data_IF_786398287227
#
_entry.id   IF_786398287227
#
_cell.length_a   1.000
_cell.length_b   1.000
_cell.length_c   1.000
_cell.angle_alpha   90.00
_cell.angle_beta   90.00
_cell.angle_gamma   90.00
#
_symmetry.space_group_name_H-M   'P 1'
#
loop_
_entity.id
_entity.type
_entity.pdbx_description
1 polymer ?
#
# COMPACT_ATOMS: atom_id res chain seq x y z
N UNK A 1 -7.32 -8.46 -21.57
CA UNK A 1 -8.64 -7.87 -20.77
C UNK A 1 -9.19 -9.36 -20.16
N UNK A 2 -9.22 -10.32 -20.26
CA UNK A 2 -9.76 -11.64 -19.16
C UNK A 2 -9.09 -11.58 -18.31
N UNK A 3 -7.61 -11.44 -18.35
CA UNK A 3 -6.63 -11.53 -17.34
C UNK A 3 -6.86 -11.15 -16.15
N UNK A 4 -7.26 -9.38 -16.31
CA UNK A 4 -7.46 -7.89 -15.11
C UNK A 4 -8.79 -8.45 -14.50
N UNK A 5 -9.61 -8.86 -15.60
CA UNK A 5 -11.23 -9.03 -15.11
C UNK A 5 -11.22 -10.10 -13.92
N UNK A 6 -10.73 -11.35 -14.13
CA UNK A 6 -10.13 -12.61 -13.40
C UNK A 6 -9.29 -12.14 -11.94
N UNK A 7 -8.33 -11.38 -12.31
CA UNK A 7 -7.70 -10.66 -10.53
C UNK A 7 -8.31 -9.52 -10.16
N UNK A 8 -9.55 -8.87 -10.62
CA UNK A 8 -10.53 -8.11 -10.17
C UNK A 8 -11.51 -8.69 -8.99
N UNK A 9 -11.93 -9.98 -10.45
CA UNK A 9 -12.59 -11.17 -9.38
C UNK A 9 -11.94 -11.72 -8.20
N UNK A 10 -10.87 -12.03 -8.16
CA UNK A 10 -9.76 -12.49 -7.04
C UNK A 10 -9.78 -11.33 -6.03
N UNK A 11 -9.97 -10.26 -6.54
CA UNK A 11 -9.51 -9.22 -5.41
C UNK A 11 -10.88 -9.01 -4.83
N UNK A 12 -11.86 -8.95 -5.27
CA UNK A 12 -13.45 -8.87 -4.54
C UNK A 12 -13.80 -10.26 -3.69
N UNK A 13 -13.27 -11.67 -4.17
CA UNK A 13 -13.28 -12.44 -3.18
C UNK A 13 -12.50 -13.08 -2.25
N UNK A 14 -11.52 -12.53 -2.11
CA UNK A 14 -10.68 -11.99 -0.69
C UNK A 14 -11.21 -11.60 0.41
N UNK A 15 -10.66 -12.18 1.39
CA UNK A 15 -10.85 -11.15 2.81
C UNK A 15 -9.88 -10.65 3.07
N UNK A 16 -9.43 -9.85 2.88
CA UNK A 16 -8.43 -9.05 3.14
C UNK A 16 -7.96 -8.26 4.73
N UNK A 17 -8.83 -8.97 5.30
CA UNK A 17 -8.66 -8.49 6.68
C UNK A 17 -7.67 -8.50 7.25
N UNK A 18 -6.97 -9.90 7.07
CA UNK A 18 -5.69 -9.92 7.48
C UNK A 18 -4.43 -9.09 7.14
N UNK A 19 -4.79 -8.42 6.02
CA UNK A 19 -3.51 -7.53 5.80
C UNK A 19 -3.92 -6.15 6.05
N UNK A 20 -5.15 -6.12 6.92
CA UNK A 20 -5.30 -4.70 7.26
C UNK A 20 -4.97 -5.13 8.33
N UNK A 21 -5.37 -5.92 8.81
CA UNK A 21 -4.58 -6.40 10.74
C UNK A 21 -3.02 -6.26 10.69
N UNK A 22 -2.24 -6.44 9.67
CA UNK A 22 -0.73 -6.80 9.35
C UNK A 22 -0.38 -5.19 9.35
N UNK A 23 -0.97 -4.44 8.05
CA UNK A 23 -0.57 -2.96 8.35
C UNK A 23 -1.42 -1.93 9.75
N UNK A 24 -2.12 -2.40 10.07
CA UNK A 24 -2.30 -1.48 11.61
C UNK A 24 -1.14 -1.97 12.85
N UNK A 25 -1.03 -2.97 12.84
CA UNK A 25 0.36 -3.82 13.62
C UNK A 25 1.75 -3.01 13.64
N UNK A 26 1.88 -2.86 11.79
CA UNK A 26 3.44 -2.18 11.77
C UNK A 26 3.35 -0.79 11.95
N UNK A 27 2.06 0.05 11.34
CA UNK A 27 1.84 1.34 11.64
C UNK A 27 2.12 1.57 13.29
N UNK A 28 1.14 0.76 14.31
CA UNK A 28 1.41 1.19 15.61
C UNK A 28 3.06 1.05 15.98
N UNK A 29 3.50 0.05 15.48
CA UNK A 29 5.00 -0.27 16.09
C UNK A 29 6.13 0.97 15.36
N UNK A 30 5.81 1.45 14.27
CA UNK A 30 6.50 2.66 13.75
C UNK A 30 6.36 4.19 14.32
N UNK A 31 4.54 4.02 15.27
CA UNK A 31 4.27 5.04 16.01
C UNK A 31 5.33 5.00 17.28
N UNK A 32 5.51 3.96 17.60
CA UNK A 32 5.85 3.40 19.30
C UNK A 32 7.36 3.32 18.99
N UNK A 33 8.27 3.16 17.69
CA UNK A 33 9.34 3.66 17.45
C UNK A 33 9.90 4.99 17.55
N UNK A 34 8.95 5.82 17.34
CA UNK A 34 8.82 7.59 17.51
C UNK A 34 8.31 7.93 18.55
N UNK A 35 7.88 6.91 19.40
CA UNK A 35 7.72 7.81 20.84
C UNK A 35 6.34 8.20 21.03
N UNK A 36 4.91 7.33 19.98
CA UNK A 36 4.20 8.09 20.46
C UNK A 36 3.62 7.06 20.95
N UNK A 37 2.55 7.28 22.05
CA UNK A 37 1.80 6.45 22.60
C UNK A 37 0.67 5.24 21.76
N UNK A 38 0.58 4.35 22.01
CA UNK A 38 -0.80 3.94 21.08
C UNK A 38 -1.58 2.71 21.24
N UNK A 39 -2.70 2.81 21.47
CA UNK A 39 -3.81 2.19 21.90
C UNK A 39 -4.74 1.16 21.05
N UNK A 40 -4.54 -0.24 21.19
CA UNK A 40 -5.18 -0.94 20.10
C UNK A 40 -6.83 -0.96 20.47
N UNK A 41 -7.61 -0.31 20.38
CA UNK A 41 -9.25 -0.19 20.28
C UNK A 41 -9.69 -1.74 19.79
N UNK A 42 -10.61 -2.73 20.58
CA UNK A 42 -10.90 -3.57 20.37
C UNK A 42 -10.38 -4.89 20.85
N UNK A 43 -10.87 -5.35 22.24
CA UNK A 43 -10.80 -6.55 22.56
C UNK A 43 -12.47 -7.21 22.47
N UNK A 44 -12.84 -8.01 22.07
CA UNK A 44 -13.85 -9.09 21.73
C UNK A 44 -14.62 -8.61 20.75
N UNK A 45 -14.43 -9.01 19.39
CA UNK A 45 -15.34 -9.43 18.56
C UNK A 45 -15.56 -8.24 17.42
N UNK A 46 -15.07 -7.05 17.54
CA UNK A 46 -16.15 -6.53 17.08
C UNK A 46 -15.56 -5.11 16.29
N UNK A 47 -13.91 -5.07 16.73
CA UNK A 47 -13.05 -3.61 15.41
C UNK A 47 -11.75 -4.44 15.25
N UNK A 48 -11.67 -5.41 14.76
CA UNK A 48 -9.56 -5.42 14.64
C UNK A 48 -8.88 -4.67 13.56
N UNK A 49 -9.64 -3.27 13.72
CA UNK A 49 -9.14 -2.40 12.28
C UNK A 49 -8.83 -0.82 13.19
N UNK A 50 -9.42 -0.82 14.40
CA UNK A 50 -9.21 1.06 14.72
C UNK A 50 -7.72 0.60 15.92
N UNK A 51 -7.51 1.82 15.55
CA UNK A 51 -5.88 2.60 16.13
C UNK A 51 -6.15 3.89 17.48
N UNK A 52 -6.15 3.73 18.44
CA UNK A 52 -5.82 5.18 18.87
C UNK A 52 -4.79 5.34 19.50
N UNK A 53 -3.87 7.13 18.68
CA UNK A 53 -3.11 7.64 19.16
C UNK A 53 -2.54 9.04 20.13
N UNK A 54 -1.96 8.50 20.69
CA UNK A 54 -1.94 9.79 22.28
C UNK A 54 -3.50 10.29 22.65
N UNK A 55 -3.68 9.15 22.92
CA UNK A 55 -5.69 9.58 22.97
C UNK A 55 -6.01 10.82 22.54
N UNK A 56 -5.65 10.88 21.30
CA UNK A 56 -6.26 12.21 20.54
C UNK A 56 -6.67 12.02 18.93
N UNK A 57 -6.07 10.71 18.47
CA UNK A 57 -6.49 10.61 16.72
C UNK A 57 -6.46 9.33 17.15
N UNK A 58 -8.02 8.82 16.37
CA UNK A 58 -8.32 7.68 16.06
C UNK A 58 -8.29 7.14 14.56
N UNK A 59 -7.27 6.23 14.31
CA UNK A 59 -7.51 5.65 13.07
C UNK A 59 -7.71 4.09 12.52
N UNK A 60 -8.74 4.74 11.76
CA UNK A 60 -9.65 3.33 11.08
C UNK A 60 -8.92 2.52 10.08
N UNK A 61 -8.45 1.21 9.94
CA UNK A 61 -7.88 0.56 8.34
C UNK A 61 -8.62 0.00 8.10
N UNK A 62 -8.67 0.09 6.83
CA UNK A 62 -9.88 -0.57 5.45
C UNK A 62 -9.28 -1.27 4.67
N UNK A 63 -9.35 -1.63 3.61
CA UNK A 63 -8.79 -2.30 2.97
C UNK A 63 -8.30 -1.10 1.73
N UNK A 64 -8.92 -0.29 1.49
CA UNK A 64 -8.61 1.23 0.89
C UNK A 64 -7.17 1.43 1.09
N UNK A 65 -6.83 1.50 2.85
CA UNK A 65 -5.91 1.52 3.27
C UNK A 65 -4.13 1.13 3.14
N UNK A 66 -4.76 -0.40 2.11
CA UNK A 66 -3.62 -1.38 1.97
C UNK A 66 -2.76 -0.84 0.56
N UNK A 67 -3.68 0.12 -0.37
CA UNK A 67 -2.87 0.36 -1.86
C UNK A 67 -2.91 -0.96 -2.33
N UNK A 68 -3.54 -2.13 -2.27
CA UNK A 68 -3.59 -3.45 -2.69
C UNK A 68 -4.48 -3.01 -4.48
N UNK A 69 -5.01 -1.80 -4.29
CA UNK A 69 -5.65 -1.67 -5.64
C UNK A 69 -3.83 -0.97 -6.50
N UNK A 70 -3.11 -0.24 -6.24
CA UNK A 70 -2.37 -0.03 -6.86
C UNK A 70 -1.01 -1.06 -7.45
N UNK A 71 -1.03 -2.12 -6.31
CA UNK A 71 -0.46 -3.23 -6.81
C UNK A 71 -0.99 -4.14 -8.69
N UNK A 72 -3.10 -3.92 -7.58
CA UNK A 72 -3.34 -5.14 -8.48
C UNK A 72 -3.19 -3.87 -10.77
N UNK A 73 -3.09 -2.81 -10.28
CA UNK A 73 -2.62 -1.76 -11.10
C UNK A 73 -1.27 -2.19 -12.08
N UNK A 74 -0.58 -2.56 -10.88
CA UNK A 74 0.75 -3.11 -12.14
C UNK A 74 0.52 -4.35 -12.33
N UNK A 75 -0.18 -5.12 -12.28
CA UNK A 75 -0.29 -6.52 -12.82
C UNK A 75 -0.24 -6.50 -14.14
N UNK A 76 -0.62 -6.14 -15.08
CA UNK A 76 -0.31 -6.09 -16.38
C UNK A 76 0.54 -5.53 -16.92
N UNK A 77 1.41 -4.42 -16.74
CA UNK A 77 2.46 -4.27 -16.85
C UNK A 77 3.71 -5.07 -16.31
N UNK A 78 3.80 -5.93 -15.53
CA UNK A 78 4.59 -6.88 -15.08
C UNK A 78 4.05 -8.15 -15.90
N UNK A 79 3.08 -8.39 -16.74
CA UNK A 79 2.70 -9.18 -17.21
C UNK A 79 3.37 -9.05 -18.52
N UNK A 80 3.47 -7.88 -19.03
CA UNK A 80 3.78 -7.28 -20.16
C UNK A 80 5.13 -7.93 -21.01
N UNK A 81 6.10 -8.07 -20.11
CA UNK A 81 7.55 -8.00 -20.47
C UNK A 81 8.19 -9.40 -20.80
N UNK A 82 7.09 -10.50 -21.35
CA UNK A 82 7.35 -11.89 -21.23
C UNK A 82 8.42 -12.47 -20.74
N UNK A 83 8.17 -12.39 -19.19
CA UNK A 83 8.96 -13.17 -18.60
C UNK A 83 8.39 -14.44 -18.03
N UNK A 84 8.80 -15.24 -17.22
CA UNK A 84 8.26 -16.69 -16.76
C UNK A 84 7.21 -15.73 -15.13
N UNK A 85 6.52 -17.13 -15.32
CA UNK A 85 5.30 -17.07 -14.22
C UNK A 85 5.83 -16.66 -13.09
N UNK A 86 6.89 -17.28 -12.60
CA UNK A 86 7.27 -17.29 -11.35
C UNK A 86 8.52 -15.89 -11.46
N UNK A 87 9.14 -15.32 -12.37
CA UNK A 87 9.55 -13.71 -12.38
C UNK A 87 8.60 -12.90 -12.25
N UNK A 88 7.25 -12.70 -12.75
CA UNK A 88 6.39 -11.83 -12.76
C UNK A 88 5.59 -12.28 -11.16
N UNK A 89 5.30 -13.02 -10.95
CA UNK A 89 4.65 -13.32 -9.28
C UNK A 89 5.49 -12.77 -8.47
N UNK A 90 7.25 -13.15 -8.56
CA UNK A 90 8.24 -12.52 -7.62
C UNK A 90 8.27 -10.99 -7.90
N UNK A 91 8.08 -10.44 -9.21
CA UNK A 91 8.04 -8.73 -9.38
C UNK A 91 6.89 -7.94 -8.99
N UNK A 92 5.68 -8.79 -8.39
CA UNK A 92 4.44 -8.38 -8.28
C UNK A 92 4.35 -8.49 -6.76
N UNK A 93 5.23 -9.50 -6.05
CA UNK A 93 4.90 -9.12 -5.09
C UNK A 93 6.37 -8.13 -4.03
N UNK A 94 7.16 -8.46 -5.10
CA UNK A 94 8.38 -6.99 -4.58
C UNK A 94 7.49 -5.95 -4.44
N UNK A 95 6.56 -5.66 -5.62
CA UNK A 95 5.62 -4.00 -6.17
C UNK A 95 5.16 -4.07 -4.51
N UNK A 96 3.75 -5.24 -4.25
CA UNK A 96 3.44 -4.79 -3.45
C UNK A 96 3.44 -4.81 -2.00
N UNK A 97 4.86 -5.53 -1.59
CA UNK A 97 5.54 -5.68 -0.53
C UNK A 97 6.43 -4.27 -0.47
N UNK A 98 6.39 -3.73 -1.33
CA UNK A 98 7.32 -1.94 -1.56
C UNK A 98 6.21 -0.82 -1.30
N UNK A 99 5.10 -1.19 -1.62
CA UNK A 99 4.04 -0.51 -1.89
C UNK A 99 3.30 -0.38 -0.27
N UNK A 100 3.12 -1.63 0.36
CA UNK A 100 2.65 -1.96 2.02
C UNK A 100 3.65 -1.24 2.62
N UNK A 101 4.95 -0.71 2.27
CA UNK A 101 6.21 -0.61 3.01
C UNK A 101 5.79 0.98 3.40
N UNK A 102 5.93 1.72 2.07
CA UNK A 102 5.91 3.00 1.68
C UNK A 102 4.65 3.42 2.55
N UNK A 103 3.40 2.86 2.30
CA UNK A 103 2.44 2.84 2.67
C UNK A 103 2.39 3.05 4.75
N UNK A 104 2.77 1.77 5.22
CA UNK A 104 2.87 1.68 6.53
C UNK A 104 3.85 3.27 7.05
N UNK A 105 5.08 3.27 6.40
CA UNK A 105 6.02 4.68 7.02
C UNK A 105 5.19 5.90 6.33
N UNK A 106 4.38 6.07 5.50
CA UNK A 106 3.46 7.11 5.06
C UNK A 106 2.17 7.26 6.28
N UNK A 107 1.56 6.34 6.63
CA UNK A 107 -0.03 6.63 7.74
C UNK A 107 0.99 6.56 8.77
N UNK A 108 2.30 6.36 9.71
CA UNK A 108 2.81 6.29 10.82
C UNK A 108 3.51 8.19 10.57
N UNK A 109 4.08 8.40 9.43
CA UNK A 109 4.59 9.89 9.73
C UNK A 109 3.37 11.11 9.38
N UNK A 110 2.49 10.91 8.87
CA UNK A 110 0.93 11.31 8.87
C UNK A 110 0.56 11.58 10.23
N UNK A 111 0.65 10.29 11.36
CA UNK A 111 0.02 10.74 12.37
C UNK A 111 1.20 10.88 13.44
N UNK A 112 2.27 10.68 13.26
CA UNK A 112 3.37 11.50 14.35
C UNK A 112 2.93 12.90 13.99
N UNK A 113 3.27 13.73 13.26
CA UNK A 113 3.37 15.17 12.95
C UNK A 113 1.77 15.56 12.99
N UNK A 114 0.73 14.82 13.15
CA UNK A 114 -0.42 15.16 13.22
C UNK A 114 -0.85 15.46 14.93
N UNK A 115 -0.23 14.28 15.55
CA UNK A 115 -0.51 14.38 16.73
C UNK A 115 0.77 15.75 17.58
N UNK A 116 1.30 16.04 16.46
CA UNK A 116 2.88 17.15 16.86
C UNK A 116 2.23 18.42 16.87
N UNK A 117 1.09 18.66 16.51
CA UNK A 117 0.24 19.47 15.99
C UNK A 117 1.23 20.48 15.09
N UNK A 118 2.23 19.64 13.80
CA UNK A 118 2.46 20.87 12.99
C UNK A 118 1.28 21.17 11.84
N UNK A 119 0.61 20.05 11.41
CA UNK A 119 -0.21 19.72 10.79
C UNK A 119 -1.44 19.71 10.51
N UNK A 120 -2.63 19.62 10.20
CA UNK A 120 -4.15 19.26 10.17
C UNK A 120 -3.58 17.70 9.11
N UNK A 121 -4.34 16.60 9.78
CA UNK A 121 -4.45 15.18 9.08
C UNK A 121 -4.60 15.38 7.92
N UNK A 122 -5.71 15.83 7.51
CA UNK A 122 -6.67 15.65 6.87
C UNK A 122 -5.96 16.52 5.02
N UNK A 123 -4.71 17.42 5.66
CA UNK A 123 -3.75 18.16 4.77
C UNK A 123 -2.52 17.20 4.28
N UNK A 124 -1.99 16.97 5.21
CA UNK A 124 -0.97 16.12 4.52
C UNK A 124 -1.22 14.71 4.56
N UNK A 125 -2.60 14.10 5.08
CA UNK A 125 -2.84 12.82 4.65
C UNK A 125 -3.18 12.69 3.02
N UNK A 126 -3.57 13.89 2.82
CA UNK A 126 -4.14 14.28 1.20
C UNK A 126 -2.95 14.64 0.40
N UNK A 127 -2.17 15.19 0.99
CA UNK A 127 -1.21 15.30 -0.13
C UNK A 127 -0.02 14.40 -0.25
N UNK A 128 0.62 13.67 0.34
CA UNK A 128 1.25 12.54 0.81
C UNK A 128 0.61 10.88 0.00
N UNK A 129 -0.74 10.79 0.20
CA UNK A 129 -1.29 10.16 -0.49
C UNK A 129 -1.51 10.64 -2.25
N UNK A 130 -1.54 11.75 -2.76
CA UNK A 130 -1.21 12.12 -3.99
C UNK A 130 -0.50 11.94 -4.67
N UNK A 131 0.83 12.13 -4.09
CA UNK A 131 2.07 12.19 -4.26
C UNK A 131 2.13 10.52 -4.27
N UNK A 132 2.21 9.90 -3.54
CA UNK A 132 2.52 8.13 -3.45
C UNK A 132 1.64 8.00 -5.03
N UNK A 133 0.08 8.11 -5.05
CA UNK A 133 -0.42 7.60 -5.94
C UNK A 133 -0.01 7.96 -7.71
N UNK A 134 0.49 9.67 -7.65
CA UNK A 134 1.17 9.29 -8.94
C UNK A 134 2.25 9.20 -8.72
N UNK A 135 3.32 9.15 -7.82
CA UNK A 135 4.48 8.09 -8.50
C UNK A 135 4.46 6.76 -8.83
N UNK A 136 3.94 6.09 -8.10
CA UNK A 136 3.56 4.80 -8.48
C UNK A 136 2.81 4.48 -9.64
N UNK A 137 1.69 5.49 -10.53
CA UNK A 137 1.64 5.33 -11.59
C UNK A 137 2.34 5.91 -12.71
N UNK A 138 3.06 7.37 -12.36
CA UNK A 138 3.96 7.60 -13.32
C UNK A 138 5.17 6.68 -13.78
N UNK A 139 5.62 5.30 -12.55
CA UNK A 139 6.71 5.13 -12.60
C UNK A 139 6.00 3.68 -13.26
N UNK A 140 5.16 3.18 -12.98
CA UNK A 140 4.77 2.22 -14.10
C UNK A 140 4.58 2.27 -15.47
N UNK A 141 3.87 3.33 -15.81
CA UNK A 141 3.80 3.82 -17.44
C UNK A 141 5.10 3.99 -17.76
N UNK A 142 5.92 4.81 -17.36
CA UNK A 142 7.13 5.35 -17.69
C UNK A 142 7.81 3.83 -17.77
N UNK A 143 7.78 3.31 -17.29
CA UNK A 143 8.63 1.37 -17.11
C UNK A 143 7.61 1.08 -18.80
N UNK A 144 6.49 0.78 -19.04
CA UNK A 144 5.88 0.49 -19.74
C UNK A 144 6.32 0.91 -21.47
N UNK A 145 6.40 2.33 -21.15
CA UNK A 145 6.71 3.19 -22.41
C UNK A 145 8.47 2.81 -23.24
N UNK A 146 9.13 2.65 -22.07
CA UNK A 146 10.56 2.26 -22.16
C UNK A 146 10.62 1.35 -22.69
N UNK A 147 9.86 0.28 -22.13
CA UNK A 147 9.63 -1.04 -22.71
C UNK A 147 8.92 -1.39 -24.54
N UNK A 148 8.53 -0.57 -24.67
CA UNK A 148 8.17 0.02 -26.00
C UNK A 148 8.99 0.41 -26.77
N UNK A 149 9.73 1.59 -26.26
CA UNK A 149 10.81 1.76 -26.98
C UNK A 149 11.93 0.92 -27.52
N UNK A 150 11.99 -0.32 -27.05
CA UNK A 150 12.74 -1.35 -26.84
C UNK A 150 13.93 -0.53 -26.15
N UNK A 151 14.02 0.44 -25.04
CA UNK A 151 14.79 0.20 -24.07
C UNK A 151 15.22 -0.25 -22.96
N UNK A 152 14.67 -1.13 -22.46
CA UNK A 152 14.96 -2.30 -21.70
C UNK A 152 14.97 -3.72 -22.29
N UNK A 153 16.15 -3.80 -22.21
CA UNK A 153 16.69 -5.07 -22.68
C UNK A 153 15.81 -6.27 -22.40
N UNK A 154 15.71 -6.88 -23.29
CA UNK A 154 14.79 -8.35 -23.44
C UNK A 154 15.90 -9.08 -22.68
N UNK A 155 15.60 -9.48 -21.06
CA UNK A 155 15.99 -10.56 -20.49
C UNK A 155 15.46 -11.88 -20.31
N UNK A 156 15.76 -12.33 -21.98
CA UNK A 156 15.63 -13.67 -22.03
C UNK A 156 16.95 -14.58 -21.39
N UNK A 157 16.71 -15.03 -20.19
CA UNK A 157 17.55 -15.55 -19.72
C UNK A 157 16.90 -16.71 -18.64
#
# INVERSE_FOLDING_TARGET
MAALAILLAVYFTFDWIWLVQQLRVAVAFCLECWGNEVIFLGQEGISDTELLVENCLLLNFNVGCTYLHLTMFAIPFSWRFRRTFLKNCLTISLVGAGILLLNVVRVAAVTHMSCSGFFSWDVIHTAVDILAHLGIIISFVLMAIRYDLGTVPDTES
#
